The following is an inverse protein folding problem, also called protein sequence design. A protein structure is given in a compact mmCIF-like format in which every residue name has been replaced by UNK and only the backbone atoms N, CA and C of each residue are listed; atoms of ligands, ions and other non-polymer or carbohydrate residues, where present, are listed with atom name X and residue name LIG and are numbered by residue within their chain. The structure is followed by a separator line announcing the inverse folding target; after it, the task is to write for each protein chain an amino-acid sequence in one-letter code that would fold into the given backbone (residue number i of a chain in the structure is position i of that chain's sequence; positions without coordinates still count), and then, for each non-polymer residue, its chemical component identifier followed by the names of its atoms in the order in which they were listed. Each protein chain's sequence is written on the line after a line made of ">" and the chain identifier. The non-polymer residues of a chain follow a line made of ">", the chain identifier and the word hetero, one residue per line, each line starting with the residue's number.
data_IF_947140064137
#
_entry.id   IF_947140064137
#
_cell.length_a   1.000
_cell.length_b   1.000
_cell.length_c   1.000
_cell.angle_alpha   90.00
_cell.angle_beta   90.00
_cell.angle_gamma   90.00
#
_symmetry.space_group_name_H-M   'P 1'
#
loop_
_entity.id
_entity.type
_entity.pdbx_description
1 polymer ?
#
# COMPACT_ATOMS: atom_id res chain seq x y z
N UNK A 1 10.21 -8.23 16.15
CA UNK A 1 8.83 -9.17 15.44
C UNK A 1 7.46 -8.23 15.38
N UNK A 2 7.14 -7.87 14.66
CA UNK A 2 5.63 -6.94 14.39
C UNK A 2 4.65 -7.51 14.77
N UNK A 3 3.84 -7.08 15.20
CA UNK A 3 2.21 -7.53 15.38
C UNK A 3 1.38 -7.08 14.59
N UNK A 4 0.52 -7.46 13.66
CA UNK A 4 -0.86 -7.64 12.85
C UNK A 4 -1.30 -6.68 13.80
N UNK A 5 -1.61 -5.23 13.10
CA UNK A 5 -2.24 -4.11 12.70
C UNK A 5 -3.47 -4.13 12.48
N UNK A 6 -4.67 -3.62 12.97
CA UNK A 6 -6.04 -3.59 12.57
C UNK A 6 -5.93 -2.27 11.52
N UNK A 7 -6.26 -2.41 10.28
CA UNK A 7 -6.71 -1.03 9.81
C UNK A 7 -7.74 -0.94 9.56
N UNK A 8 -9.02 -1.44 9.06
CA UNK A 8 -10.00 -0.97 8.69
C UNK A 8 -11.14 -2.49 9.55
N UNK A 9 -12.32 -2.32 9.60
CA UNK A 9 -13.44 -3.67 9.31
C UNK A 9 -13.96 -3.65 7.89
N UNK A 10 -13.93 -5.01 7.73
CA UNK A 10 -14.11 -5.32 6.07
C UNK A 10 -14.96 -4.62 5.57
N UNK A 11 -16.16 -3.96 6.09
CA UNK A 11 -17.42 -3.16 5.24
C UNK A 11 -17.02 -1.52 4.90
N UNK A 12 -15.68 -1.25 5.94
CA UNK A 12 -15.75 0.22 5.68
C UNK A 12 -14.50 0.74 4.87
N UNK A 13 -13.83 -0.72 4.11
CA UNK A 13 -12.92 -0.14 3.42
C UNK A 13 -13.17 -0.55 1.51
N UNK A 14 -14.08 0.23 1.13
CA UNK A 14 -14.72 0.24 0.04
C UNK A 14 -14.18 -0.33 -1.10
N UNK A 15 -14.31 -1.34 -2.54
CA UNK A 15 -13.67 -1.40 -3.62
C UNK A 15 -13.49 -0.12 -3.90
N UNK A 16 -12.08 0.30 -4.41
CA UNK A 16 -11.08 1.39 -5.14
C UNK A 16 -10.70 2.49 -3.95
N UNK A 17 -11.35 2.00 -2.44
CA UNK A 17 -10.54 2.83 -1.54
C UNK A 17 -9.31 2.27 -0.89
N UNK A 18 -8.83 3.41 -0.47
CA UNK A 18 -7.42 3.46 -0.24
C UNK A 18 -7.41 3.99 1.51
N UNK A 19 -6.48 3.43 2.74
CA UNK A 19 -6.63 3.47 3.92
C UNK A 19 -5.00 3.66 4.48
N UNK A 20 -4.61 4.63 5.14
CA UNK A 20 -2.93 5.36 5.64
C UNK A 20 -3.33 4.10 6.52
N UNK A 21 -2.04 3.76 6.97
CA UNK A 21 -1.68 3.07 8.24
C UNK A 21 -0.36 2.89 8.81
N UNK A 22 -0.05 3.37 10.07
CA UNK A 22 1.56 3.56 10.90
C UNK A 22 1.73 1.98 11.52
N UNK A 23 3.24 1.44 11.07
CA UNK A 23 3.37 0.42 11.79
C UNK A 23 4.82 0.64 11.80
N UNK A 24 4.64 0.12 13.17
CA UNK A 24 6.30 0.62 13.57
C UNK A 24 7.03 1.59 13.25
N UNK A 25 6.23 2.68 12.97
CA UNK A 25 7.16 3.97 12.13
C UNK A 25 7.37 3.76 10.94
N UNK A 26 6.43 2.99 9.93
CA UNK A 26 6.54 3.25 8.31
C UNK A 26 4.84 3.35 8.50
N UNK A 27 5.24 4.15 7.60
CA UNK A 27 3.50 4.72 6.95
C UNK A 27 3.03 3.61 5.28
N UNK A 28 2.36 3.00 6.21
CA UNK A 28 1.83 2.23 4.91
C UNK A 28 0.41 2.66 4.15
N UNK A 29 -0.04 2.10 3.62
CA UNK A 29 -0.92 2.32 2.87
C UNK A 29 -1.65 1.16 1.75
N UNK A 30 -2.91 0.46 2.11
CA UNK A 30 -3.81 -0.28 2.45
C UNK A 30 -4.61 -0.13 1.38
N UNK A 31 -4.84 -1.15 0.11
CA UNK A 31 -6.08 -0.65 -0.80
C UNK A 31 -6.98 -2.03 -1.28
N UNK A 32 -8.13 -1.63 -1.30
CA UNK A 32 -8.90 -2.41 -2.05
C UNK A 32 -8.86 -2.31 -3.50
N UNK A 33 -8.67 -3.48 -4.10
CA UNK A 33 -8.73 -3.53 -5.59
C UNK A 33 -9.79 -4.66 -5.98
N UNK A 34 -11.29 -4.33 -5.99
CA UNK A 34 -12.11 -5.57 -6.45
C UNK A 34 -12.44 -6.31 -5.20
N UNK A 35 -11.94 -5.77 -3.87
CA UNK A 35 -12.00 -7.42 -3.22
C UNK A 35 -10.94 -7.73 -2.77
N UNK A 36 -10.16 -7.86 -3.29
CA UNK A 36 -8.61 -7.90 -2.66
C UNK A 36 -8.16 -6.79 -2.05
N UNK A 37 -7.75 -6.75 -0.79
CA UNK A 37 -6.56 -6.27 -0.24
C UNK A 37 -5.15 -6.64 -0.39
N UNK A 38 -4.62 -5.09 -1.04
CA UNK A 38 -2.85 -4.90 -0.83
C UNK A 38 -2.46 -3.94 -0.27
N UNK A 39 -1.07 -4.37 0.92
CA UNK A 39 -0.59 -2.89 1.15
C UNK A 39 0.79 -2.69 0.66
N UNK A 40 1.22 -1.61 0.31
CA UNK A 40 2.55 -1.46 0.11
C UNK A 40 3.14 0.18 0.86
N UNK A 41 4.32 0.27 0.86
CA UNK A 41 4.71 1.19 1.70
C UNK A 41 4.39 2.83 1.22
N UNK A 42 3.94 3.62 1.78
CA UNK A 42 3.54 4.49 1.12
C UNK A 42 4.51 5.78 0.74
N UNK A 43 5.56 5.47 0.15
CA UNK A 43 7.02 5.98 -0.39
C UNK A 43 7.08 5.68 -2.06
N UNK A 44 7.28 7.15 -2.48
CA UNK A 44 7.87 7.01 -3.70
C UNK A 44 9.10 7.02 -3.86
N UNK A 45 9.91 5.57 -4.34
CA UNK A 45 10.96 5.51 -4.10
C UNK A 45 11.98 6.47 -4.92
N UNK A 46 11.81 7.39 -6.12
CA UNK A 46 12.11 7.88 -6.65
C UNK A 46 12.68 9.35 -5.78
N UNK A 47 11.14 9.44 -4.93
CA UNK A 47 11.86 11.18 -4.67
C UNK A 47 11.48 11.15 -2.48
N UNK A 48 11.10 9.93 -2.52
CA UNK A 48 10.23 9.49 -1.07
C UNK A 48 9.20 10.24 -0.34
N UNK A 49 8.86 11.04 -1.34
CA UNK A 49 7.38 11.29 -1.24
C UNK A 49 6.39 10.98 -0.99
N UNK A 50 4.93 10.97 -0.55
CA UNK A 50 3.88 10.02 -0.37
C UNK A 50 3.04 9.51 -1.65
N UNK A 51 2.87 8.21 -1.88
CA UNK A 51 1.95 7.68 -2.94
C UNK A 51 0.32 8.00 -2.86
N UNK A 52 -0.04 8.59 -1.80
CA UNK A 52 -1.58 7.94 -1.03
C UNK A 52 -2.02 9.20 -1.64
N UNK A 53 -1.95 11.00 -2.26
CA UNK A 53 -2.55 11.35 -3.11
C UNK A 53 -2.69 11.08 -4.60
N UNK A 54 -1.88 9.80 -5.24
CA UNK A 54 -2.00 9.77 -6.25
C UNK A 54 -3.17 9.00 -6.54
N UNK A 55 -3.35 9.24 -8.54
CA UNK A 55 -4.61 8.35 -8.78
C UNK A 55 -4.13 7.01 -8.77
N UNK A 56 -5.27 5.94 -8.90
CA UNK A 56 -4.96 4.66 -9.30
C UNK A 56 -5.72 4.42 -10.59
N UNK A 57 -5.18 3.29 -11.54
CA UNK A 57 -5.53 3.35 -12.82
C UNK A 57 -4.98 1.52 -12.64
N UNK A 58 -6.76 0.72 -12.56
CA UNK A 58 -6.07 -0.59 -11.97
C UNK A 58 -5.44 -1.25 -11.21
N UNK A 59 -4.53 -1.75 -11.53
CA UNK A 59 -3.52 -2.03 -10.07
C UNK A 59 -2.29 -0.64 -9.96
N UNK A 60 -2.10 0.12 -10.66
CA UNK A 60 -1.47 0.66 -10.62
C UNK A 60 -1.52 2.02 -9.67
N UNK A 61 -0.72 2.49 -8.99
CA UNK A 61 -0.45 3.68 -8.26
C UNK A 61 0.21 4.92 -8.63
N UNK A 62 -0.13 5.69 -9.27
CA UNK A 62 0.45 6.98 -10.12
C UNK A 62 1.43 8.00 -8.61
N UNK A 63 2.51 7.91 -8.57
CA UNK A 63 3.27 9.20 -8.14
C UNK A 63 2.49 10.64 -8.33
N UNK A 64 1.84 11.46 -7.06
CA UNK A 64 1.26 12.66 -7.74
C UNK A 64 2.77 13.86 -8.46
N UNK A 65 3.35 13.95 -7.96
CA UNK A 65 4.68 14.83 -8.48
C UNK A 65 5.46 14.26 -9.85
N UNK A 66 5.62 13.67 -10.24
CA UNK A 66 6.20 12.79 -11.43
C UNK A 66 5.60 12.11 -12.52
N UNK A 67 4.59 11.29 -12.31
CA UNK A 67 3.67 10.52 -12.94
C UNK A 67 4.45 9.07 -12.71
N UNK A 68 5.32 9.00 -11.65
CA UNK A 68 5.82 7.17 -11.64
C UNK A 68 4.93 6.19 -11.33
N UNK A 69 4.77 5.20 -12.00
CA UNK A 69 3.82 4.20 -12.04
C UNK A 69 4.70 3.08 -10.81
N UNK A 70 3.74 2.09 -9.73
CA UNK A 70 3.98 1.31 -8.93
C UNK A 70 2.98 0.57 -9.27
N UNK A 71 3.38 -0.63 -8.97
CA UNK A 71 2.00 -1.92 -8.89
C UNK A 71 1.53 -1.94 -7.65
N UNK A 72 0.82 -1.80 -7.59
CA UNK A 72 -0.06 -1.93 -5.80
C UNK A 72 0.09 -3.19 -5.54
N UNK A 73 0.01 -4.28 -6.34
CA UNK A 73 0.27 -5.80 -5.81
C UNK A 73 1.66 -6.36 -5.67
N UNK A 74 2.31 -5.79 -6.30
CA UNK A 74 3.71 -6.21 -6.10
C UNK A 74 4.88 -5.65 -5.94
N UNK A 75 4.58 -4.45 -5.71
CA UNK A 75 5.38 -2.92 -5.52
C UNK A 75 6.51 -2.58 -6.49
N UNK A 76 5.92 -3.33 -7.41
CA UNK A 76 7.12 -3.00 -8.91
C UNK A 76 7.36 -1.54 -9.27
N UNK A 77 8.08 -0.97 -9.26
CA UNK A 77 8.60 0.29 -9.89
C UNK A 77 8.01 0.01 -11.65
N UNK A 78 7.29 0.82 -12.55
CA UNK A 78 6.58 -0.09 -13.76
C UNK A 78 7.12 1.56 -15.11
N UNK A 79 7.09 2.47 -14.36
CA UNK A 79 8.10 3.72 -15.25
C UNK A 79 9.12 4.57 -14.48
N UNK A 80 9.57 5.04 -14.78
CA UNK A 80 10.67 6.37 -15.02
C UNK A 80 9.61 7.31 -14.05
N UNK A 81 10.44 8.16 -13.43
CA UNK A 81 11.81 7.99 -13.00
C UNK A 81 11.63 7.30 -11.45
N UNK A 82 10.93 6.63 -11.72
CA UNK A 82 11.10 5.59 -10.47
C UNK A 82 12.16 3.64 -10.85
N UNK A 83 12.58 3.91 -10.73
CA UNK A 83 13.47 2.18 -10.52
C UNK A 83 13.49 1.52 -10.07
N UNK A 84 12.91 1.89 -8.69
CA UNK A 84 13.51 0.38 -7.49
C UNK A 84 11.80 0.16 -6.70
N UNK A 85 11.49 -0.73 -6.67
CA UNK A 85 10.24 -1.03 -6.08
C UNK A 85 9.79 -0.46 -4.84
N UNK A 86 8.57 -0.10 -4.66
CA UNK A 86 8.19 -0.13 -3.36
C UNK A 86 8.19 -1.19 -2.13
N UNK A 87 8.15 -1.41 -0.96
CA UNK A 87 7.80 -2.33 -0.10
C UNK A 87 6.62 -2.95 -0.16
N UNK A 88 6.21 -4.30 0.28
CA UNK A 88 4.84 -4.63 0.07
C UNK A 88 4.77 -5.67 1.40
N UNK A 89 3.16 -5.37 2.03
CA UNK A 89 3.08 -5.95 2.96
C UNK A 89 2.40 -7.24 3.34
N UNK A 90 2.12 -8.16 4.05
CA UNK A 90 1.06 -8.85 4.15
C UNK A 90 -0.03 -8.51 4.43
N UNK A 91 -1.29 -9.20 4.19
CA UNK A 91 -2.83 -8.88 4.34
C UNK A 91 -3.17 -9.96 5.12
N UNK A 92 -4.05 -9.25 5.90
CA UNK A 92 -5.08 -10.49 6.34
C UNK A 92 -6.47 -10.47 6.94
N UNK A 93 -7.68 -11.35 6.44
CA UNK A 93 -8.66 -10.89 7.51
C UNK A 93 -8.63 -11.82 8.63
N UNK A 94 -8.93 -11.40 9.82
CA UNK A 94 -9.41 -11.78 10.86
C UNK A 94 -10.33 -11.13 11.33
N UNK A 95 -11.45 -12.28 12.09
CA UNK A 95 -12.78 -11.98 12.69
C UNK A 95 -13.47 -10.24 12.15
N UNK A 96 -13.28 -10.69 10.97
CA UNK A 96 -13.70 -9.41 9.80
C UNK A 96 -12.89 -8.20 9.93
N UNK A 97 -12.18 -8.25 10.29
CA UNK A 97 -11.11 -7.01 10.43
C UNK A 97 -9.73 -6.96 9.60
N UNK A 98 -9.69 -6.03 8.46
CA UNK A 98 -8.42 -5.96 7.51
C UNK A 98 -7.39 -5.96 8.34
N UNK A 99 -5.93 -6.51 8.48
CA UNK A 99 -4.97 -6.34 9.43
C UNK A 99 -3.62 -6.57 8.44
N UNK A 100 -2.84 -5.95 8.72
CA UNK A 100 -1.60 -5.59 7.97
C UNK A 100 -0.36 -5.73 9.10
N UNK A 101 0.87 -6.31 8.86
CA UNK A 101 1.83 -6.52 9.12
C UNK A 101 3.33 -5.59 8.64
N UNK A 102 4.40 -5.65 9.13
CA UNK A 102 5.81 -5.32 8.56
C UNK A 102 6.34 -6.65 8.70
N UNK A 103 6.49 -7.81 8.14
CA UNK A 103 7.71 -8.72 7.99
C UNK A 103 8.89 -8.83 7.91
N UNK A 104 9.27 -7.36 7.18
CA UNK A 104 10.92 -6.95 7.08
C UNK A 104 11.81 -7.62 8.10
N UNK A 105 11.55 -7.45 9.03
CA UNK A 105 12.51 -7.75 10.12
C UNK A 105 12.20 -9.11 10.65
N UNK A 106 11.53 -9.93 10.03
CA UNK A 106 11.39 -11.39 10.69
C UNK A 106 12.14 -12.29 9.98
#
# INVERSE_FOLDING_TARGET
>A
MSDWVTVARVGELKPGARQIVDVDGSQLVVFNLDGKYYAIEDVCTHDGGQLTGGEVEGDQIICPRHGARFCIRTGAALTAPAYEPTATFPVRIQNGEIQVRDDRWD
#
